data_IF_844563953161
#
_entry.id   IF_844563953161
#
_cell.length_a   1.000
_cell.length_b   1.000
_cell.length_c   1.000
_cell.angle_alpha   90.00
_cell.angle_beta   90.00
_cell.angle_gamma   90.00
#
_symmetry.space_group_name_H-M   'P 1'
#
loop_
_entity.id
_entity.type
_entity.pdbx_description
1 polymer ?
#
# COMPACT_ATOMS: atom_id res chain seq x y z
N UNK A 1 62.95 -23.76 -30.72
CA UNK A 1 64.59 -22.79 -31.49
C UNK A 1 63.86 -22.00 -32.47
N UNK A 2 64.98 -20.62 -32.20
CA UNK A 2 64.78 -19.27 -32.50
C UNK A 2 64.74 -19.04 -34.07
N UNK A 3 64.95 -17.74 -34.90
CA UNK A 3 63.04 -16.98 -34.42
C UNK A 3 62.17 -17.18 -35.46
N UNK A 4 61.47 -15.94 -35.83
CA UNK A 4 61.14 -14.45 -35.55
C UNK A 4 59.75 -14.40 -36.23
N UNK A 5 59.26 -13.27 -36.08
CA UNK A 5 59.54 -11.86 -36.20
C UNK A 5 59.08 -10.48 -37.01
N UNK A 6 58.64 -9.45 -36.04
CA UNK A 6 57.80 -8.60 -36.35
C UNK A 6 56.17 -8.01 -36.70
N UNK A 7 55.45 -7.05 -37.19
CA UNK A 7 56.10 -6.09 -36.40
C UNK A 7 54.66 -4.86 -36.59
N UNK A 8 53.96 -3.89 -35.93
CA UNK A 8 53.39 -2.96 -36.17
C UNK A 8 51.83 -2.86 -37.26
N UNK A 9 51.00 -2.41 -36.54
CA UNK A 9 49.84 -1.47 -36.74
C UNK A 9 49.09 -0.98 -37.89
N UNK A 10 48.19 -0.68 -37.37
CA UNK A 10 46.70 0.62 -37.72
C UNK A 10 45.86 0.32 -39.33
N UNK A 11 44.56 0.21 -38.98
CA UNK A 11 43.64 1.20 -40.07
C UNK A 11 42.67 0.69 -40.78
N UNK A 12 41.36 0.37 -40.71
CA UNK A 12 40.42 1.00 -41.71
C UNK A 12 40.06 0.43 -43.05
N UNK A 13 39.21 -0.25 -43.52
CA UNK A 13 37.81 0.18 -43.27
C UNK A 13 36.80 -0.57 -43.84
N UNK A 14 35.73 0.25 -43.64
CA UNK A 14 34.64 -0.37 -45.04
C UNK A 14 34.25 -2.14 -45.09
N UNK A 15 33.26 -2.67 -44.59
CA UNK A 15 32.18 -3.16 -45.02
C UNK A 15 30.93 -3.38 -43.67
N UNK A 16 30.10 -2.60 -43.50
CA UNK A 16 28.41 -2.92 -44.05
C UNK A 16 27.71 -2.03 -44.14
N UNK A 17 26.52 -1.47 -45.15
CA UNK A 17 25.79 -0.59 -45.61
C UNK A 17 24.49 -1.16 -45.77
N UNK A 18 23.38 -0.28 -45.09
CA UNK A 18 22.07 -1.59 -45.86
C UNK A 18 21.81 -2.33 -44.70
N UNK A 19 20.60 -1.99 -43.93
CA UNK A 19 19.79 -2.45 -43.14
C UNK A 19 18.85 -2.13 -42.11
N UNK A 20 19.01 -0.80 -41.61
CA UNK A 20 18.18 -0.45 -40.49
C UNK A 20 17.86 0.56 -40.42
N UNK A 21 16.77 1.21 -41.46
CA UNK A 21 16.30 2.39 -41.78
C UNK A 21 14.90 2.61 -41.90
N UNK A 22 13.99 2.30 -41.13
CA UNK A 22 12.69 2.16 -41.06
C UNK A 22 12.21 2.66 -39.40
N UNK A 23 13.00 1.88 -38.84
CA UNK A 23 12.42 2.29 -37.19
C UNK A 23 12.86 3.53 -36.99
N UNK A 24 13.37 4.66 -36.97
CA UNK A 24 14.36 5.53 -36.46
C UNK A 24 12.62 7.29 -36.90
N UNK A 25 11.94 6.52 -37.55
CA UNK A 25 11.37 7.90 -38.04
C UNK A 25 10.11 8.53 -37.01
N UNK A 26 9.73 7.18 -36.14
CA UNK A 26 8.34 7.51 -35.61
C UNK A 26 8.58 8.50 -34.21
N UNK A 27 9.64 8.42 -33.53
CA UNK A 27 10.49 8.65 -32.06
C UNK A 27 10.54 9.90 -31.93
N UNK A 28 10.98 10.79 -32.97
CA UNK A 28 11.53 11.99 -32.70
C UNK A 28 9.97 13.04 -32.93
N UNK A 29 8.96 12.96 -32.67
CA UNK A 29 7.91 13.58 -32.68
C UNK A 29 7.44 13.84 -31.35
N UNK A 30 7.81 12.72 -30.18
CA UNK A 30 7.38 12.68 -28.57
C UNK A 30 8.16 13.33 -28.27
N UNK A 31 9.80 13.92 -28.17
CA UNK A 31 10.97 14.02 -27.75
C UNK A 31 10.82 15.70 -27.60
N UNK A 32 9.92 16.64 -28.75
CA UNK A 32 9.93 17.96 -28.72
C UNK A 32 8.49 18.39 -28.41
N UNK A 33 7.70 17.77 -27.23
CA UNK A 33 6.54 18.25 -26.56
C UNK A 33 6.89 17.96 -25.04
N UNK A 34 7.91 17.59 -24.50
CA UNK A 34 8.39 17.68 -23.14
C UNK A 34 9.42 18.77 -22.38
N UNK A 35 9.72 19.00 -23.29
CA UNK A 35 10.81 19.96 -23.20
C UNK A 35 10.67 21.99 -23.35
N UNK A 36 9.18 21.78 -23.29
CA UNK A 36 8.47 23.69 -23.90
C UNK A 36 8.39 23.50 -22.19
N UNK A 37 7.29 22.78 -21.17
CA UNK A 37 7.02 23.09 -20.14
C UNK A 37 7.73 23.43 -19.37
N UNK A 38 9.00 22.48 -18.65
CA UNK A 38 10.11 22.72 -17.80
C UNK A 38 10.82 24.42 -18.00
N UNK A 39 10.86 24.33 -18.96
CA UNK A 39 11.13 25.87 -18.99
C UNK A 39 10.16 27.36 -18.12
N UNK A 40 9.68 26.89 -17.20
CA UNK A 40 9.26 28.27 -16.82
C UNK A 40 8.73 28.43 -15.53
N UNK A 41 9.48 27.44 -14.75
CA UNK A 41 9.48 27.57 -13.00
C UNK A 41 11.04 27.58 -12.63
N UNK A 42 11.50 27.60 -13.24
CA UNK A 42 13.05 27.99 -13.34
C UNK A 42 14.01 28.97 -12.33
N UNK A 43 13.27 29.79 -11.90
CA UNK A 43 13.72 31.18 -11.88
C UNK A 43 13.08 31.43 -10.41
N UNK A 44 13.38 31.20 -8.85
CA UNK A 44 12.54 31.29 -7.80
C UNK A 44 13.78 30.58 -6.49
N UNK A 45 13.94 29.02 -6.57
CA UNK A 45 14.99 28.04 -5.67
C UNK A 45 16.01 28.37 -5.92
N UNK A 46 16.85 29.53 -6.04
CA UNK A 46 18.68 30.11 -5.80
C UNK A 46 18.52 30.60 -4.59
N UNK A 47 18.08 29.84 -3.54
CA UNK A 47 19.21 30.60 -2.49
C UNK A 47 19.37 29.42 -1.32
N UNK A 48 19.99 28.77 -0.30
CA UNK A 48 19.74 27.57 0.72
C UNK A 48 19.97 26.65 0.13
N UNK A 49 21.59 26.63 -0.33
CA UNK A 49 22.07 25.05 -0.85
C UNK A 49 23.75 25.55 -0.88
N UNK A 50 24.25 26.04 0.37
CA UNK A 50 25.68 26.50 0.49
C UNK A 50 26.17 25.96 1.50
N UNK A 51 26.64 24.66 2.11
CA UNK A 51 27.10 23.84 3.41
C UNK A 51 26.94 22.78 2.98
N UNK A 52 28.14 21.52 3.16
CA UNK A 52 28.36 20.16 2.71
C UNK A 52 28.48 20.48 1.15
N UNK A 53 30.35 20.53 0.77
CA UNK A 53 30.52 19.79 -0.89
C UNK A 53 31.08 18.61 -0.37
N UNK A 54 30.72 17.96 -1.97
CA UNK A 54 31.09 16.98 -2.61
C UNK A 54 31.32 16.87 -3.91
N UNK A 55 32.70 16.25 -3.96
CA UNK A 55 32.73 16.35 -5.74
C UNK A 55 32.61 15.17 -6.67
N UNK A 56 31.86 15.72 -7.85
CA UNK A 56 32.06 15.27 -8.76
C UNK A 56 32.92 14.62 -9.18
N UNK A 57 32.36 13.20 -9.64
CA UNK A 57 32.86 11.73 -10.35
C UNK A 57 32.58 10.82 -11.34
N UNK A 58 32.68 11.59 -12.39
CA UNK A 58 31.54 10.91 -13.65
C UNK A 58 31.84 9.56 -13.54
N UNK A 59 31.31 8.73 -13.43
CA UNK A 59 31.01 6.84 -13.48
C UNK A 59 30.27 6.65 -14.52
N UNK A 60 30.50 6.92 -15.91
CA UNK A 60 29.88 6.21 -17.40
C UNK A 60 29.91 4.89 -16.84
N UNK A 61 29.05 4.04 -16.75
CA UNK A 61 28.78 2.53 -17.28
C UNK A 61 27.48 2.44 -17.87
N UNK A 62 27.49 1.61 -18.85
CA UNK A 62 26.35 0.73 -19.66
C UNK A 62 25.41 -0.26 -18.89
N UNK A 63 24.34 -0.25 -18.16
CA UNK A 63 23.78 -1.32 -18.14
C UNK A 63 22.92 -1.05 -18.53
N UNK A 64 22.12 -2.11 -19.53
CA UNK A 64 20.67 -2.30 -19.98
C UNK A 64 19.79 -2.88 -18.58
N UNK A 65 19.54 -1.63 -17.53
CA UNK A 65 17.84 -2.20 -16.88
C UNK A 65 17.21 -1.46 -17.54
N UNK A 66 15.99 -3.04 -17.00
CA UNK A 66 14.62 -2.25 -17.78
C UNK A 66 14.07 -1.07 -16.37
N UNK A 67 13.57 0.04 -17.28
CA UNK A 67 13.86 1.94 -16.24
C UNK A 67 12.65 1.60 -14.99
N UNK A 68 12.62 1.38 -14.54
CA UNK A 68 11.63 1.25 -12.86
C UNK A 68 11.07 2.69 -13.04
N UNK A 69 9.50 3.24 -12.27
CA UNK A 69 9.54 4.67 -12.71
C UNK A 69 8.38 4.76 -10.87
N UNK A 70 8.77 5.87 -10.55
CA UNK A 70 7.98 6.56 -9.84
C UNK A 70 7.37 7.85 -10.28
N UNK A 71 5.80 7.56 -10.92
CA UNK A 71 4.95 8.39 -11.51
C UNK A 71 4.34 9.67 -10.72
N UNK A 72 5.02 11.19 -10.67
CA UNK A 72 4.21 11.91 -9.77
C UNK A 72 3.14 12.49 -10.41
N UNK A 73 1.90 12.64 -9.82
CA UNK A 73 0.47 13.73 -10.50
C UNK A 73 -0.19 14.76 -9.91
N UNK A 74 0.71 15.81 -10.04
CA UNK A 74 -0.02 16.88 -9.37
C UNK A 74 0.97 17.56 -8.16
N UNK A 75 0.88 18.10 -7.77
CA UNK A 75 1.61 18.72 -6.28
C UNK A 75 1.42 18.05 -5.24
N UNK A 76 2.23 17.77 -4.53
CA UNK A 76 2.15 16.83 -3.22
C UNK A 76 2.76 17.66 -2.40
N UNK A 77 2.39 17.29 -1.00
CA UNK A 77 2.11 17.65 0.36
C UNK A 77 3.87 17.83 1.12
N UNK A 78 4.77 18.64 1.40
CA UNK A 78 5.64 18.11 1.92
C UNK A 78 6.34 16.88 2.76
N UNK A 79 5.12 16.66 3.61
CA UNK A 79 5.71 15.60 4.29
C UNK A 79 5.75 13.82 3.30
N UNK A 80 4.95 13.96 3.11
CA UNK A 80 5.02 13.22 1.68
C UNK A 80 5.30 13.00 0.54
N UNK A 81 6.39 14.39 0.57
CA UNK A 81 7.80 14.35 -0.18
C UNK A 81 8.42 13.45 -0.64
N UNK A 82 8.92 12.57 -2.23
CA UNK A 82 10.36 12.37 -2.27
C UNK A 82 11.14 11.61 -2.10
N UNK A 83 12.24 12.11 -1.22
CA UNK A 83 13.58 11.88 -1.35
C UNK A 83 13.42 10.43 -0.42
N UNK A 84 12.39 9.94 0.62
CA UNK A 84 12.12 9.15 1.48
C UNK A 84 11.55 7.77 0.63
N UNK A 85 11.03 7.86 -0.34
CA UNK A 85 10.33 7.13 -1.11
C UNK A 85 11.44 6.99 -1.94
N UNK A 86 12.11 8.35 -2.92
CA UNK A 86 12.85 7.56 -4.15
C UNK A 86 14.04 6.74 -3.60
N UNK A 87 15.15 6.86 -1.97
CA UNK A 87 16.06 6.44 -1.58
C UNK A 87 15.26 4.97 -1.26
N UNK A 88 13.84 4.43 -1.72
CA UNK A 88 13.95 3.43 -1.42
C UNK A 88 13.44 2.67 -3.06
N UNK A 89 13.05 3.12 -3.87
CA UNK A 89 13.05 3.00 -5.32
C UNK A 89 14.89 2.51 -5.51
N UNK A 90 15.73 3.02 -4.86
CA UNK A 90 17.13 2.74 -5.33
C UNK A 90 17.85 1.18 -4.94
N UNK A 91 16.44 0.52 -4.30
CA UNK A 91 16.93 -0.72 -3.15
C UNK A 91 16.11 -1.87 -3.56
N UNK A 92 14.62 -1.90 -4.21
CA UNK A 92 14.01 -2.99 -3.92
C UNK A 92 13.18 -3.21 -5.54
N UNK A 93 13.35 -2.07 -6.72
CA UNK A 93 12.62 -2.12 -8.20
C UNK A 93 11.47 -2.41 -7.89
N UNK A 94 10.70 -1.28 -6.99
CA UNK A 94 9.35 -0.89 -6.98
C UNK A 94 9.27 -0.12 -8.23
N UNK A 95 7.74 -0.26 -8.63
CA UNK A 95 6.51 0.83 -9.32
C UNK A 95 5.75 1.33 -8.55
N UNK A 96 6.01 2.64 -8.22
CA UNK A 96 4.93 3.39 -7.29
C UNK A 96 4.20 4.99 -8.44
N UNK A 97 2.94 5.20 -8.04
CA UNK A 97 2.33 5.99 -8.77
C UNK A 97 2.07 6.85 -6.82
N UNK A 98 2.12 8.33 -7.54
CA UNK A 98 1.83 8.98 -6.34
C UNK A 98 0.92 10.29 -7.21
N UNK A 99 -0.37 10.47 -6.62
CA UNK A 99 -1.25 11.23 -7.31
C UNK A 99 -1.21 12.29 -5.83
N UNK A 100 -2.02 13.99 -6.14
CA UNK A 100 -2.37 14.97 -5.67
C UNK A 100 -3.66 14.66 -4.95
N UNK A 101 -4.54 14.02 -6.25
CA UNK A 101 -5.87 13.49 -5.85
C UNK A 101 -6.42 12.59 -6.78
N UNK A 102 -7.16 11.70 -6.03
CA UNK A 102 -7.98 10.41 -6.61
C UNK A 102 -9.59 10.26 -6.59
N UNK A 103 -10.07 9.37 -7.17
CA UNK A 103 -11.47 8.71 -7.07
C UNK A 103 -11.12 7.97 -5.78
N UNK A 104 -9.97 6.86 -6.12
CA UNK A 104 -9.98 6.35 -5.65
C UNK A 104 -8.44 5.16 -5.42
N UNK A 105 -7.61 5.02 -4.46
CA UNK A 105 -6.27 4.52 -4.83
C UNK A 105 -6.69 3.10 -5.14
N UNK A 106 -7.55 2.28 -4.69
CA UNK A 106 -8.01 0.92 -4.99
C UNK A 106 -8.55 0.72 -6.69
N UNK A 107 -9.75 1.84 -7.25
CA UNK A 107 -9.92 2.29 -8.22
C UNK A 107 -8.33 2.33 -9.54
N UNK A 108 -7.80 3.31 -9.10
CA UNK A 108 -6.62 3.51 -9.96
C UNK A 108 -5.67 1.87 -10.08
N UNK A 109 -5.38 1.37 -8.92
CA UNK A 109 -4.62 -0.21 -8.95
C UNK A 109 -5.47 -0.82 -9.79
N UNK A 110 -7.14 -1.15 -9.95
CA UNK A 110 -7.96 -2.32 -10.87
C UNK A 110 -7.98 -2.11 -12.39
N UNK A 111 -7.81 -0.50 -12.38
CA UNK A 111 -7.54 0.32 -13.82
C UNK A 111 -6.05 -0.03 -14.14
N UNK A 112 -5.05 -0.56 -13.67
CA UNK A 112 -3.20 -0.57 -13.79
C UNK A 112 -3.72 -1.96 -14.24
N UNK A 113 -4.22 -2.75 -13.56
CA UNK A 113 -3.78 -4.25 -13.27
C UNK A 113 -5.07 -5.18 -14.66
N UNK A 114 -6.06 -4.16 -15.24
CA UNK A 114 -6.49 -4.75 -16.16
C UNK A 114 -6.35 -4.71 -17.25
N UNK A 115 -4.96 -3.65 -17.45
CA UNK A 115 -4.09 -3.19 -18.71
C UNK A 115 -2.86 -4.21 -18.43
N UNK A 116 -2.07 -4.94 -17.65
CA UNK A 116 -1.25 -5.25 -17.42
C UNK A 116 -1.07 -7.07 -17.57
N UNK A 117 0.03 -7.54 -18.72
CA UNK A 117 -0.29 -8.97 -18.89
C UNK A 117 0.83 -9.33 -17.79
N UNK A 118 0.50 -10.22 -16.72
CA UNK A 118 0.95 -10.68 -15.39
C UNK A 118 1.30 -12.30 -15.69
N UNK A 119 0.50 -13.05 -16.50
CA UNK A 119 0.62 -14.37 -17.11
C UNK A 119 2.30 -14.87 -16.86
N UNK A 120 3.39 -13.78 -17.16
CA UNK A 120 4.73 -14.29 -16.84
C UNK A 120 5.38 -13.75 -16.00
N UNK A 121 4.36 -13.09 -14.85
CA UNK A 121 5.24 -12.40 -13.94
C UNK A 121 5.43 -13.00 -12.42
N UNK A 122 6.25 -13.05 -11.80
CA UNK A 122 6.46 -13.66 -10.39
C UNK A 122 5.41 -13.10 -9.43
N UNK A 123 5.31 -14.24 -8.68
CA UNK A 123 4.18 -14.22 -7.59
C UNK A 123 4.70 -13.07 -6.22
N UNK A 124 4.08 -11.97 -5.91
CA UNK A 124 4.58 -10.84 -5.09
C UNK A 124 3.99 -9.86 -5.27
N UNK A 125 4.32 -8.51 -5.02
CA UNK A 125 4.26 -7.14 -4.73
C UNK A 125 4.23 -7.01 -6.74
N UNK A 126 3.04 -6.32 -7.23
CA UNK A 126 3.06 -5.89 -8.58
C UNK A 126 3.25 -3.98 -8.43
N UNK A 127 2.64 -3.54 -7.58
CA UNK A 127 2.62 -1.82 -7.68
C UNK A 127 2.13 -0.86 -6.38
N UNK A 128 2.13 -0.05 -6.20
CA UNK A 128 1.70 0.59 -4.96
C UNK A 128 1.55 1.70 -5.77
N UNK A 129 -0.03 2.36 -4.97
CA UNK A 129 -0.54 3.62 -5.64
C UNK A 129 -0.67 4.22 -4.50
N UNK A 130 -0.47 5.78 -4.19
CA UNK A 130 -0.64 6.56 -2.97
C UNK A 130 -1.19 7.77 -4.06
N UNK A 131 -1.85 8.50 -2.87
CA UNK A 131 -2.45 9.81 -2.83
C UNK A 131 -3.14 10.37 -1.40
N UNK A 132 -2.72 11.99 -2.43
CA UNK A 132 -3.23 12.69 -0.73
C UNK A 132 -4.38 13.40 -0.22
N UNK A 133 -5.17 13.10 -1.53
CA UNK A 133 -6.35 13.16 -1.19
C UNK A 133 -7.49 12.14 -1.59
N UNK A 134 -8.39 11.70 -1.33
CA UNK A 134 -9.54 10.65 -2.75
C UNK A 134 -10.59 11.31 -2.23
N UNK A 135 -11.55 11.52 -3.92
CA UNK A 135 -12.56 12.23 -3.94
C UNK A 135 -13.82 11.31 -3.78
N UNK A 136 -13.74 9.74 -3.73
CA UNK A 136 -14.70 8.85 -3.48
C UNK A 136 -14.15 7.53 -2.99
N UNK A 137 -13.18 7.71 -1.86
CA UNK A 137 -12.80 7.21 -1.18
C UNK A 137 -13.56 5.95 -0.48
N UNK A 138 -13.73 4.30 -0.44
CA UNK A 138 -14.61 3.36 -0.15
C UNK A 138 -13.55 2.78 1.13
N UNK A 139 -14.92 1.63 2.38
CA UNK A 139 -14.34 0.99 2.43
C UNK A 139 -15.62 -0.24 2.44
N UNK A 140 -14.94 -1.47 3.51
CA UNK A 140 -16.41 -2.63 3.12
C UNK A 140 -17.78 -1.95 3.41
N UNK A 141 -18.74 -2.82 2.03
CA UNK A 141 -19.99 -2.54 2.12
C UNK A 141 -20.21 -1.04 1.84
N UNK A 142 -19.39 -0.36 0.53
CA UNK A 142 -19.69 1.01 0.18
C UNK A 142 -19.55 2.25 1.05
N UNK A 143 -19.56 1.80 2.43
CA UNK A 143 -19.37 2.92 3.11
C UNK A 143 -17.83 3.80 2.66
N UNK A 144 -18.14 4.93 2.99
CA UNK A 144 -17.70 6.33 2.56
C UNK A 144 -16.35 6.61 3.60
N UNK A 145 -15.31 6.32 3.21
CA UNK A 145 -13.30 6.21 3.47
C UNK A 145 -13.74 7.62 3.28
N UNK A 146 -13.96 8.75 4.07
CA UNK A 146 -13.11 10.35 4.27
C UNK A 146 -11.95 10.59 4.38
N UNK A 147 -11.25 10.84 3.27
CA UNK A 147 -9.96 10.99 2.70
C UNK A 147 -9.50 12.22 2.05
N UNK A 148 -9.54 13.50 3.05
CA UNK A 148 -9.46 15.17 2.89
C UNK A 148 -7.72 15.39 2.79
N UNK A 149 -7.32 16.33 1.80
CA UNK A 149 -5.81 16.01 1.30
C UNK A 149 -5.06 16.79 2.96
N UNK A 150 -3.56 16.57 2.47
CA UNK A 150 -2.63 16.94 3.56
C UNK A 150 -2.64 15.88 4.84
N UNK A 151 -3.38 15.69 5.29
CA UNK A 151 -4.01 14.98 6.38
C UNK A 151 -3.48 13.49 6.99
N UNK A 152 -3.88 12.45 5.99
CA UNK A 152 -3.70 11.46 6.21
C UNK A 152 -3.09 10.59 5.42
N UNK A 153 -2.88 9.18 5.55
CA UNK A 153 -2.26 8.22 3.87
C UNK A 153 -3.35 7.31 3.59
N UNK A 154 -3.54 7.48 2.13
CA UNK A 154 -4.68 6.53 1.48
C UNK A 154 -2.98 5.88 0.51
N UNK A 155 -3.75 4.60 0.91
CA UNK A 155 -2.50 3.65 -0.22
C UNK A 155 -3.24 2.79 -0.39
N UNK A 156 -2.57 2.06 -1.62
CA UNK A 156 -3.12 0.79 -1.99
C UNK A 156 -2.00 -0.22 -2.63
N UNK A 157 -1.91 -1.52 -2.24
CA UNK A 157 -0.80 -2.11 -2.62
C UNK A 157 -1.32 -3.30 -3.77
N UNK A 158 -0.92 -3.69 -5.07
CA UNK A 158 -1.93 -4.71 -5.76
C UNK A 158 -0.26 -5.76 -5.83
N UNK A 159 -0.92 -6.93 -5.49
CA UNK A 159 -0.47 -8.16 -5.29
C UNK A 159 -0.59 -9.14 -6.20
N UNK A 160 0.39 -10.39 -6.68
CA UNK A 160 -0.23 -10.78 -7.69
C UNK A 160 0.43 -12.70 -6.49
N UNK A 161 -0.81 -13.31 -6.53
CA UNK A 161 -0.63 -14.60 -6.12
C UNK A 161 -0.82 -15.95 -7.29
N UNK A 162 -0.39 -17.30 -6.82
CA UNK A 162 -0.89 -18.36 -6.92
C UNK A 162 -2.79 -18.79 -6.94
N UNK A 163 -3.62 -18.84 -7.82
CA UNK A 163 -4.98 -18.97 -8.15
C UNK A 163 -5.57 -20.16 -7.09
N UNK A 164 -4.80 -20.67 -6.44
CA UNK A 164 -4.84 -21.92 -5.72
C UNK A 164 -4.84 -21.63 -3.94
N UNK A 165 -4.37 -20.59 -4.01
CA UNK A 165 -3.74 -19.59 -2.59
C UNK A 165 -5.03 -19.27 -1.67
N UNK A 166 -5.42 -19.69 -0.98
CA UNK A 166 -6.09 -19.55 0.53
C UNK A 166 -6.24 -18.00 1.18
N UNK A 167 -6.97 -17.17 0.24
CA UNK A 167 -7.09 -15.70 0.81
C UNK A 167 -7.62 -15.59 2.68
N UNK A 168 -8.43 -16.60 3.41
CA UNK A 168 -8.91 -16.58 4.29
C UNK A 168 -7.75 -15.82 5.66
N UNK A 169 -8.15 -15.32 6.64
CA UNK A 169 -7.84 -14.18 7.47
C UNK A 169 -6.66 -13.04 6.63
N UNK A 170 -6.44 -12.84 5.80
CA UNK A 170 -5.36 -12.57 4.80
C UNK A 170 -5.45 -10.97 5.35
N UNK A 171 -7.22 -10.49 5.10
CA UNK A 171 -7.07 -8.77 5.69
C UNK A 171 -6.18 -9.05 7.36
N UNK A 172 -6.58 -9.85 8.50
CA UNK A 172 -5.84 -9.83 9.49
C UNK A 172 -4.53 -10.19 9.76
N UNK A 173 -3.68 -10.50 8.54
CA UNK A 173 -2.10 -10.80 8.53
C UNK A 173 -1.91 -9.13 7.92
N UNK A 174 -2.80 -8.12 7.08
CA UNK A 174 -2.39 -6.90 6.80
C UNK A 174 -2.60 -6.08 7.76
N UNK A 175 -3.87 -6.58 8.95
CA UNK A 175 -3.92 -5.49 10.10
C UNK A 175 -2.84 -5.24 10.98
N UNK A 176 -2.12 -6.58 11.50
CA UNK A 176 -0.77 -7.29 12.30
C UNK A 176 0.16 -6.50 11.42
N UNK A 177 0.49 -6.44 10.00
CA UNK A 177 1.41 -5.80 9.45
C UNK A 177 1.22 -4.83 9.99
N UNK A 178 0.55 -3.61 9.32
CA UNK A 178 -0.20 -1.93 9.49
C UNK A 178 0.04 -1.90 11.29
N UNK A 179 -0.09 -2.57 12.01
CA UNK A 179 0.04 -2.54 13.65
C UNK A 179 1.36 -2.66 14.13
N UNK A 180 2.43 -3.73 13.24
CA UNK A 180 3.77 -3.54 13.81
C UNK A 180 4.55 -2.01 12.58
N UNK A 181 4.03 -1.32 12.27
CA UNK A 181 4.56 -0.60 11.27
C UNK A 181 3.94 0.90 12.87
N UNK A 182 2.90 0.90 12.51
CA UNK A 182 2.06 1.95 13.61
C UNK A 182 2.87 2.07 14.64
N UNK A 183 2.86 0.57 15.51
CA UNK A 183 3.67 0.32 16.95
C UNK A 183 5.24 0.99 17.14
N UNK A 184 5.78 0.87 16.02
CA UNK A 184 7.26 1.42 15.79
C UNK A 184 7.50 3.02 15.27
N UNK A 185 6.00 3.13 14.67
CA UNK A 185 6.33 4.63 14.40
C UNK A 185 5.70 5.37 15.94
N UNK A 186 5.14 5.63 16.52
CA UNK A 186 4.33 5.85 17.41
C UNK A 186 5.06 5.41 18.91
N UNK A 187 4.60 4.28 19.13
CA UNK A 187 5.26 3.91 20.46
C UNK A 187 3.80 3.78 21.07
N UNK A 188 2.75 4.12 20.66
CA UNK A 188 1.20 3.88 20.80
C UNK A 188 0.79 2.51 21.29
N UNK A 189 -0.38 2.09 22.41
CA UNK A 189 -0.59 0.88 21.96
C UNK A 189 -2.01 0.49 21.04
N UNK A 190 -2.23 -0.14 20.10
CA UNK A 190 -2.44 -0.59 18.88
C UNK A 190 -3.33 -1.80 18.87
N UNK A 191 -4.47 -2.11 18.50
CA UNK A 191 -5.12 -3.10 18.72
C UNK A 191 -5.32 -3.34 17.05
N UNK A 192 -5.95 -5.26 16.83
CA UNK A 192 -6.47 -5.32 15.48
C UNK A 192 -7.80 -5.50 16.08
N UNK A 193 -8.98 -5.04 15.08
CA UNK A 193 -10.60 -5.27 15.33
C UNK A 193 -10.95 -5.97 14.41
N UNK A 194 -11.19 -7.38 14.30
CA UNK A 194 -11.88 -8.06 13.21
C UNK A 194 -12.95 -7.75 12.49
N UNK A 195 -13.07 -7.55 11.43
CA UNK A 195 -12.02 -7.93 10.07
C UNK A 195 -10.74 -7.54 9.49
N UNK A 196 -11.26 -5.96 9.53
CA UNK A 196 -10.00 -5.00 8.92
C UNK A 196 -9.88 -3.85 9.50
N UNK A 197 -10.12 -3.53 10.96
CA UNK A 197 -10.04 -2.03 11.10
C UNK A 197 -8.86 -2.08 12.33
N UNK A 198 -7.70 -1.49 12.56
CA UNK A 198 -6.36 -1.27 13.36
C UNK A 198 -7.45 0.16 14.40
N UNK A 199 -7.33 0.02 15.37
CA UNK A 199 -7.60 0.83 16.48
C UNK A 199 -6.99 0.92 17.80
N UNK A 200 -6.73 2.13 18.44
CA UNK A 200 -6.37 2.37 20.17
C UNK A 200 -7.92 2.03 20.87
N UNK A 201 -7.42 2.48 22.02
CA UNK A 201 -8.34 2.67 23.27
C UNK A 201 -9.65 4.08 22.99
N UNK A 202 -8.38 4.89 21.92
CA UNK A 202 -9.40 5.95 21.63
C UNK A 202 -10.72 5.87 20.59
N UNK A 203 -10.15 4.86 19.79
CA UNK A 203 -10.91 4.73 18.61
C UNK A 203 -10.39 4.04 17.59
N UNK A 204 -11.04 4.30 16.35
CA UNK A 204 -10.34 3.69 14.94
C UNK A 204 -9.07 4.40 14.21
N UNK A 205 -8.22 4.15 14.22
CA UNK A 205 -6.85 4.54 13.65
C UNK A 205 -6.89 4.57 12.12
N UNK A 206 -7.43 3.72 11.78
CA UNK A 206 -7.31 2.83 10.47
C UNK A 206 -7.98 1.67 10.06
N UNK A 207 -8.87 1.45 8.24
CA UNK A 207 -9.23 0.92 7.72
C UNK A 207 -8.72 -0.04 6.91
N UNK A 208 -8.90 -1.22 6.61
CA UNK A 208 -8.37 -1.95 5.25
C UNK A 208 -9.48 -2.25 4.68
N UNK A 209 -9.37 -2.37 3.06
CA UNK A 209 -10.39 -2.87 2.27
C UNK A 209 -9.22 -3.73 1.01
N UNK A 210 -10.00 -4.88 1.50
CA UNK A 210 -8.92 -6.04 0.09
C UNK A 210 -9.65 -5.94 -0.63
N UNK A 211 -9.70 -6.20 -1.88
CA UNK A 211 -10.67 -6.42 -3.57
C UNK A 211 -9.81 -7.46 -3.83
N UNK A 212 -10.16 -8.86 -4.31
CA UNK A 212 -9.53 -9.60 -5.45
C UNK A 212 -10.16 -10.13 -6.25
N UNK A 213 -9.48 -10.34 -7.12
CA UNK A 213 -10.30 -10.72 -8.59
C UNK A 213 -9.26 -12.25 -8.85
N UNK A 214 -9.96 -13.11 -9.48
CA UNK A 214 -9.91 -14.53 -9.90
C UNK A 214 -9.32 -14.52 -11.49
N UNK A 215 -8.00 -14.38 -12.11
CA UNK A 215 -7.89 -14.40 -13.25
C UNK A 215 -6.71 -14.75 -14.00
N UNK A 216 -6.73 -15.63 -15.00
CA UNK A 216 -5.41 -16.51 -15.81
C UNK A 216 -5.33 -17.81 -14.92
N UNK A 217 -5.64 -18.74 -13.95
CA UNK A 217 -4.93 -19.22 -13.06
C UNK A 217 -4.32 -18.75 -11.80
N UNK A 218 -4.54 -16.83 -11.66
CA UNK A 218 -4.08 -16.74 -10.34
C UNK A 218 -5.02 -15.57 -9.45
N UNK A 219 -4.65 -15.00 -8.35
CA UNK A 219 -5.44 -13.80 -7.87
C UNK A 219 -4.28 -12.60 -7.92
N UNK A 220 -5.27 -11.96 -8.13
CA UNK A 220 -4.90 -10.72 -8.42
C UNK A 220 -5.51 -9.52 -6.87
N UNK A 221 -4.65 -9.40 -5.99
CA UNK A 221 -5.23 -8.75 -4.76
C UNK A 221 -5.18 -7.17 -4.77
N UNK A 222 -5.73 -6.22 -4.80
CA UNK A 222 -5.96 -5.59 -4.20
C UNK A 222 -6.07 -4.91 -3.00
N UNK A 223 -4.72 -4.30 -1.81
CA UNK A 223 -4.87 -4.05 0.07
C UNK A 223 -4.85 -2.71 -0.48
N UNK A 224 -6.33 -1.94 -0.35
CA UNK A 224 -6.21 -0.87 0.49
C UNK A 224 -5.89 -0.11 1.99
N UNK A 225 -5.51 0.45 2.19
CA UNK A 225 -5.12 0.67 3.67
C UNK A 225 -4.99 2.48 3.55
N UNK A 226 -6.52 2.83 4.33
CA UNK A 226 -6.23 4.39 4.75
C UNK A 226 -5.92 4.16 6.20
N UNK A 227 -5.35 5.42 6.90
CA UNK A 227 -4.62 5.87 8.10
C UNK A 227 -4.98 7.31 8.29
N UNK A 228 -5.07 7.52 10.00
CA UNK A 228 -5.47 8.63 10.31
C UNK A 228 -4.79 8.92 11.00
N UNK A 229 -3.25 9.95 10.24
CA UNK A 229 -2.73 10.92 10.55
C UNK A 229 -2.11 11.86 11.60
N UNK A 230 -2.51 12.90 10.74
CA UNK A 230 -2.69 14.00 11.41
C UNK A 230 -3.99 15.28 11.15
N UNK A 231 -5.18 14.16 10.68
CA UNK A 231 -6.82 14.73 10.65
C UNK A 231 -6.87 15.23 12.69
N UNK A 232 -7.41 16.03 12.56
CA UNK A 232 -7.80 15.84 14.17
C UNK A 232 -9.63 15.61 13.97
N UNK A 233 -9.46 14.40 15.61
CA UNK A 233 -11.16 13.73 15.09
C UNK A 233 -11.89 15.05 15.59
N UNK A 234 -13.04 14.53 15.13
CA UNK A 234 -14.36 15.40 15.45
C UNK A 234 -15.73 14.53 15.65
N UNK A 235 -16.68 14.96 16.19
CA UNK A 235 -18.03 14.09 16.29
C UNK A 235 -18.66 13.58 14.82
N UNK A 236 -18.73 14.58 14.38
CA UNK A 236 -19.07 15.06 12.96
C UNK A 236 -18.53 13.13 12.21
N UNK A 237 -17.36 13.12 12.31
CA UNK A 237 -16.67 12.07 11.79
C UNK A 237 -16.57 10.71 11.97
N UNK A 238 -17.17 10.79 13.86
CA UNK A 238 -17.64 9.74 14.47
C UNK A 238 -18.88 9.23 14.02
N UNK A 239 -20.16 10.24 13.94
CA UNK A 239 -21.23 9.59 13.90
C UNK A 239 -21.22 9.42 12.10
N UNK A 240 -20.78 9.66 11.51
CA UNK A 240 -20.27 9.18 9.66
C UNK A 240 -20.10 7.85 9.79
N UNK A 241 -18.98 7.83 10.89
CA UNK A 241 -18.36 6.43 11.03
C UNK A 241 -19.13 5.14 12.01
N UNK A 242 -19.85 6.16 12.26
CA UNK A 242 -20.94 5.36 13.40
C UNK A 242 -19.87 4.63 14.63
N UNK A 243 -18.87 4.90 14.74
CA UNK A 243 -17.48 4.32 15.66
C UNK A 243 -16.63 5.48 16.25
N UNK A 244 -16.34 5.72 17.19
CA UNK A 244 -15.06 6.43 17.77
C UNK A 244 -13.87 6.44 17.17
N UNK A 245 -13.35 7.80 16.19
CA UNK A 245 -12.39 7.57 15.55
C UNK A 245 -11.46 9.12 15.97
N UNK A 246 -10.11 8.36 16.00
CA UNK A 246 -8.67 8.74 16.34
C UNK A 246 -8.02 9.26 15.03
N UNK A 247 -6.78 9.79 15.66
CA UNK A 247 -5.39 10.11 14.91
C UNK A 247 -3.83 9.39 15.50
N UNK A 248 -2.90 9.26 14.94
CA UNK A 248 -1.78 9.12 15.40
C UNK A 248 -1.13 10.69 15.72
N UNK A 249 -1.70 12.03 15.40
CA UNK A 249 -0.90 13.22 16.01
C UNK A 249 -1.56 13.49 17.30
N UNK A 250 -3.34 12.82 16.90
CA UNK A 250 -3.98 13.36 18.25
C UNK A 250 -3.45 12.56 19.79
N UNK A 251 -2.96 11.51 19.29
CA UNK A 251 -2.60 10.41 20.23
C UNK A 251 -1.29 10.46 21.14
N UNK A 252 -0.30 11.00 19.94
CA UNK A 252 0.91 11.26 19.89
C UNK A 252 1.45 12.84 20.60
N UNK A 253 0.36 13.77 20.34
CA UNK A 253 0.03 15.26 20.53
C UNK A 253 0.91 16.26 19.23
N UNK A 254 1.26 15.23 18.35
CA UNK A 254 2.66 16.02 17.49
C UNK A 254 2.43 15.41 16.10
N UNK A 255 3.07 15.55 15.02
CA UNK A 255 3.01 15.67 13.61
C UNK A 255 3.66 14.40 13.51
N UNK A 256 2.76 13.43 12.67
CA UNK A 256 3.64 12.21 12.47
C UNK A 256 4.13 12.15 10.64
N UNK A 257 5.11 11.87 10.54
CA UNK A 257 5.60 12.34 8.69
C UNK A 257 4.73 10.54 8.14
N UNK A 258 4.06 11.38 6.79
CA UNK A 258 3.43 10.66 6.31
C UNK A 258 4.33 9.25 5.29
N UNK A 259 5.20 9.62 4.89
CA UNK A 259 6.10 9.11 3.94
C UNK A 259 6.91 8.22 4.71
N UNK A 260 6.99 7.87 6.57
CA UNK A 260 7.58 7.03 7.04
C UNK A 260 6.25 5.94 7.22
N UNK A 261 5.02 6.37 7.41
CA UNK A 261 4.59 4.97 7.71
C UNK A 261 4.45 4.38 6.05
N UNK A 262 4.09 5.06 5.05
CA UNK A 262 3.86 4.47 3.64
C UNK A 262 5.31 3.43 3.36
N UNK A 263 6.36 4.05 4.05
CA UNK A 263 7.65 3.18 3.57
C UNK A 263 7.77 1.98 4.60
N UNK A 264 7.31 2.19 5.96
CA UNK A 264 7.09 0.98 6.67
C UNK A 264 5.97 0.24 6.45
N UNK A 265 4.81 0.22 5.80
CA UNK A 265 3.49 -0.17 5.43
C UNK A 265 4.40 -1.18 4.39
N UNK A 266 5.38 -0.41 3.07
CA UNK A 266 5.49 -0.66 1.69
C UNK A 266 6.83 -1.84 2.29
N UNK A 267 7.66 -2.09 2.95
CA UNK A 267 8.48 -3.10 3.71
C UNK A 267 8.02 -4.24 4.35
N UNK A 268 7.22 -3.90 5.55
CA UNK A 268 6.78 -5.05 6.12
C UNK A 268 5.36 -5.59 5.42
N UNK A 269 4.80 -5.17 4.85
CA UNK A 269 4.12 -5.77 3.65
C UNK A 269 4.23 -6.73 2.50
N UNK A 270 5.61 -6.02 2.20
CA UNK A 270 6.32 -7.07 1.55
C UNK A 270 7.14 -8.22 1.36
N UNK A 271 7.30 -8.11 3.20
CA UNK A 271 7.75 -9.42 3.64
C UNK A 271 6.48 -10.34 4.30
N UNK A 272 5.48 -9.93 4.59
CA UNK A 272 4.64 -10.26 5.82
C UNK A 272 3.50 -10.86 4.66
N UNK A 273 3.63 -10.52 2.94
CA UNK A 273 2.68 -11.10 1.97
C UNK A 273 3.59 -12.20 1.23
N UNK A 274 4.64 -12.60 1.38
CA UNK A 274 5.50 -13.55 0.92
C UNK A 274 5.44 -14.43 2.01
N UNK A 275 5.60 -13.76 3.58
CA UNK A 275 5.20 -15.33 4.39
C UNK A 275 3.60 -15.76 4.46
N UNK A 276 2.54 -14.67 4.01
CA UNK A 276 1.34 -15.24 3.99
C UNK A 276 1.33 -16.25 2.21
N UNK A 277 2.13 -16.33 1.28
CA UNK A 277 2.15 -16.92 0.50
C UNK A 277 3.00 -18.31 0.53
N UNK A 278 3.25 -18.59 1.90
CA UNK A 278 4.07 -19.76 2.30
C UNK A 278 3.33 -20.14 3.42
N UNK A 279 3.03 -19.38 4.93
CA UNK A 279 2.25 -19.70 5.97
C UNK A 279 0.83 -19.58 6.19
N UNK A 280 0.50 -19.00 5.52
CA UNK A 280 -0.98 -18.57 4.94
C UNK A 280 -1.73 -17.88 5.96
N UNK A 281 -2.77 -17.94 6.57
CA UNK A 281 -3.12 -17.56 8.28
C UNK A 281 -2.20 -18.08 9.44
N UNK A 282 -1.94 -19.03 9.00
CA UNK A 282 -1.42 -19.98 10.22
C UNK A 282 -0.45 -18.99 10.86
N UNK A 283 0.53 -18.75 10.28
CA UNK A 283 1.61 -18.36 10.59
C UNK A 283 1.52 -16.75 11.37
N UNK A 284 0.45 -16.41 11.42
CA UNK A 284 -0.17 -14.82 11.77
C UNK A 284 -0.73 -15.04 13.17
N UNK A 285 -1.54 -16.22 13.27
CA UNK A 285 -2.96 -16.92 14.30
C UNK A 285 -2.01 -17.20 15.40
N UNK A 286 -0.50 -16.97 15.57
CA UNK A 286 -0.44 -16.51 17.34
C UNK A 286 0.28 -15.26 17.33
N UNK A 287 0.49 -14.41 16.47
CA UNK A 287 0.38 -12.89 16.56
C UNK A 287 -0.97 -12.62 17.13
N UNK A 288 -1.69 -12.45 16.52
CA UNK A 288 -3.17 -12.24 16.54
C UNK A 288 -3.53 -12.21 17.72
N UNK A 289 -3.49 -13.13 18.89
CA UNK A 289 -4.31 -13.61 20.22
C UNK A 289 -3.47 -12.70 21.02
N UNK A 290 -2.31 -11.78 20.71
CA UNK A 290 -1.67 -10.79 21.75
C UNK A 290 -2.39 -9.49 21.52
N UNK A 291 -3.12 -9.30 20.55
CA UNK A 291 -3.74 -7.80 20.16
C UNK A 291 -4.81 -7.90 19.31
N UNK A 292 -5.83 -8.80 19.88
CA UNK A 292 -7.04 -9.07 18.99
C UNK A 292 -7.68 -8.00 19.97
N UNK A 293 -8.95 -6.80 19.61
CA UNK A 293 -9.07 -5.92 19.90
C UNK A 293 -10.83 -6.22 20.78
N UNK A 294 -11.24 -7.88 20.54
CA UNK A 294 -12.35 -8.45 20.50
C UNK A 294 -12.25 -9.55 21.48
N UNK A 295 -11.13 -10.03 21.97
CA UNK A 295 -10.94 -11.35 22.47
C UNK A 295 -11.65 -11.03 23.86
N UNK A 296 -12.13 -11.86 24.34
CA UNK A 296 -13.34 -11.93 25.83
C UNK A 296 -13.84 -10.84 26.11
N UNK A 297 -14.30 -9.87 24.97
CA UNK A 297 -15.44 -8.81 24.88
C UNK A 297 -16.75 -9.45 24.66
N UNK A 298 -17.64 -8.65 25.03
CA UNK A 298 -19.13 -8.68 24.53
C UNK A 298 -19.28 -7.80 23.25
N UNK A 299 -19.97 -9.08 22.52
CA UNK A 299 -20.06 -8.00 21.43
C UNK A 299 -21.26 -8.88 20.47
N UNK A 300 -21.80 -7.28 19.70
CA UNK A 300 -23.18 -7.29 18.90
C UNK A 300 -22.14 -8.15 17.47
N UNK A 301 -23.53 -8.78 16.93
CA UNK A 301 -23.35 -9.14 15.27
C UNK A 301 -24.54 -9.10 14.39
N UNK A 302 -24.34 -8.12 13.60
CA UNK A 302 -25.17 -7.84 13.27
C UNK A 302 -24.84 -7.95 11.10
N UNK A 303 -25.83 -9.24 10.78
CA UNK A 303 -25.83 -9.45 9.69
C UNK A 303 -26.16 -8.85 8.69
N UNK A 304 -25.78 -8.76 7.70
CA UNK A 304 -26.47 -8.04 6.54
C UNK A 304 -25.69 -6.64 6.42
N UNK A 305 -25.00 -6.81 7.78
CA UNK A 305 -24.28 -5.18 8.07
C UNK A 305 -25.20 -4.66 9.38
N UNK A 306 -24.46 -3.53 9.21
CA UNK A 306 -25.13 -2.28 9.99
C UNK A 306 -26.05 -1.06 9.47
N UNK A 307 -27.32 -1.50 9.68
CA UNK A 307 -28.21 -0.45 9.69
C UNK A 307 -29.56 -0.33 10.86
N UNK A 308 -30.24 0.40 10.56
CA UNK A 308 -31.32 0.62 11.64
C UNK A 308 -32.61 -0.32 11.14
N UNK A 309 -32.40 -1.26 10.53
CA UNK A 309 -33.39 -2.43 10.59
C UNK A 309 -32.30 -3.88 10.38
N UNK A 310 -31.09 -3.84 10.66
CA UNK A 310 -30.58 -5.40 10.98
C UNK A 310 -30.79 -5.45 12.80
N UNK A 311 -31.52 -5.91 13.30
CA UNK A 311 -31.24 -6.59 14.66
C UNK A 311 -29.98 -7.40 15.13
N UNK A 312 -29.29 -7.44 16.10
CA UNK A 312 -28.14 -7.85 15.89
C UNK A 312 -28.58 -9.26 17.20
N UNK A 313 -27.64 -10.05 17.36
CA UNK A 313 -27.57 -11.26 17.87
C UNK A 313 -26.17 -10.92 19.21
N UNK A 314 -26.22 -11.47 20.06
CA UNK A 314 -25.31 -11.01 21.22
C UNK A 314 -24.78 -11.78 21.36
N UNK A 315 -22.93 -12.20 21.85
CA UNK A 315 -22.04 -12.92 21.86
C UNK A 315 -20.72 -12.84 23.15
N UNK A 316 -20.18 -13.91 23.10
CA UNK A 316 -18.59 -13.30 23.67
C UNK A 316 -17.72 -13.77 22.75
N UNK A 317 -17.18 -12.52 22.30
CA UNK A 317 -16.06 -12.94 20.99
C UNK A 317 -14.66 -13.61 21.62
N UNK A 318 -14.88 -15.18 21.11
CA UNK A 318 -13.65 -16.01 21.97
C UNK A 318 -12.37 -15.79 20.78
N UNK A 319 -11.60 -14.72 20.45
CA UNK A 319 -10.79 -14.86 19.03
C UNK A 319 -11.14 -15.34 17.93
N UNK A 320 -10.03 -15.41 16.86
CA UNK A 320 -10.51 -16.23 15.24
C UNK A 320 -10.25 -17.97 15.45
N UNK A 321 -10.82 -18.65 14.51
CA UNK A 321 -9.94 -20.09 14.35
C UNK A 321 -9.32 -20.13 13.17
N UNK A 322 -8.62 -20.76 12.56
CA UNK A 322 -7.62 -21.32 11.69
C UNK A 322 -8.02 -20.87 10.11
N UNK A 323 -8.99 -20.34 10.24
CA UNK A 323 -9.40 -19.84 8.93
C UNK A 323 -9.47 -18.09 9.19
N UNK A 324 -9.48 -17.56 10.05
CA UNK A 324 -9.89 -16.24 10.57
C UNK A 324 -11.43 -15.97 11.26
N UNK A 325 -12.19 -16.64 11.14
CA UNK A 325 -13.16 -16.58 10.99
C UNK A 325 -13.18 -16.26 13.06
N UNK A 326 -14.35 -15.20 13.05
CA UNK A 326 -14.09 -14.62 14.19
C UNK A 326 -15.50 -16.20 15.34
N UNK A 327 -14.81 -16.34 16.04
CA UNK A 327 -15.63 -17.40 17.04
C UNK A 327 -15.91 -16.90 18.27
N UNK A 328 -17.95 -16.46 18.10
CA UNK A 328 -18.41 -15.95 19.24
C UNK A 328 -19.58 -16.74 19.55
N UNK A 329 -19.26 -17.20 21.08
CA UNK A 329 -19.91 -17.76 21.88
C UNK A 329 -21.41 -17.21 21.87
N UNK A 330 -22.06 -17.81 21.78
CA UNK A 330 -24.04 -17.15 22.70
C UNK A 330 -24.16 -17.33 23.79
N UNK A 331 -25.60 -16.92 24.24
CA UNK A 331 -25.89 -17.09 25.48
C UNK A 331 -26.57 -18.53 26.22
N UNK A 332 -26.39 -19.18 25.33
CA UNK A 332 -26.33 -20.56 25.19
C UNK A 332 -25.12 -21.82 25.23
N UNK A 333 -23.92 -21.11 25.25
CA UNK A 333 -22.87 -21.78 25.45
C UNK A 333 -22.43 -21.90 23.66
N UNK A 334 -23.13 -21.87 23.09
CA UNK A 334 -22.72 -22.46 21.47
C UNK A 334 -21.79 -21.24 20.87
N UNK A 335 -21.02 -22.14 20.37
CA UNK A 335 -19.68 -20.92 19.48
C UNK A 335 -20.39 -20.88 18.12
N UNK A 336 -20.27 -20.02 17.58
CA UNK A 336 -21.00 -19.95 16.07
C UNK A 336 -19.69 -18.90 15.26
N UNK A 337 -19.30 -19.69 14.25
CA UNK A 337 -17.73 -19.11 13.40
C UNK A 337 -18.43 -18.32 12.17
N UNK A 338 -18.13 -16.77 12.30
CA UNK A 338 -18.80 -15.80 11.76
C UNK A 338 -17.83 -15.03 10.97
N UNK A 339 -18.69 -14.84 9.24
CA UNK A 339 -17.68 -14.82 7.85
C UNK A 339 -17.89 -13.72 7.53
N UNK A 340 -16.44 -12.66 7.27
CA UNK A 340 -16.47 -11.10 7.33
C UNK A 340 -16.63 -10.98 6.34
N UNK A 341 -17.71 -11.24 5.42
CA UNK A 341 -18.20 -10.12 4.58
C UNK A 341 -18.98 -9.54 4.43
N UNK A 342 -20.30 -9.82 4.79
CA UNK A 342 -21.56 -8.58 4.96
C UNK A 342 -22.09 -8.91 6.36
N UNK A 343 -20.88 -9.12 7.68
CA UNK A 343 -21.14 -8.65 8.41
C UNK A 343 -20.51 -7.54 9.56
N UNK A 344 -21.18 -7.05 10.23
CA UNK A 344 -20.76 -5.72 10.81
C UNK A 344 -20.66 -6.32 12.55
N UNK A 345 -19.20 -6.19 13.19
CA UNK A 345 -19.08 -6.66 14.47
C UNK A 345 -18.95 -5.27 15.52
N UNK A 346 -19.50 -5.16 16.40
CA UNK A 346 -19.44 -4.05 17.34
C UNK A 346 -19.44 -4.61 19.35
N UNK A 347 -18.80 -3.68 19.67
CA UNK A 347 -18.44 -3.79 21.14
C UNK A 347 -19.65 -3.88 21.57
N UNK A 348 -20.26 -4.60 23.01
CA UNK A 348 -21.69 -4.32 23.25
C UNK A 348 -20.97 -3.24 24.47
N UNK A 349 -22.11 -2.37 24.91
CA UNK A 349 -22.09 -0.77 25.52
C UNK A 349 -23.19 -1.48 26.49
#
# INVERSE_FOLDING_TARGET
MYLHGGYQQYCCSVLYVIGVRLAFMRLRKRQKMILSQISLYGHKSRRILTGFGYNDHLCKNNIKKEHQVIQYFGTIADDLCLNTLVSAQEAQDLNIEIHQSLDSTNTRLRHILESMDLTSSEYGLVQLVCSDEQTAGRGRMQRKWLSPPGQNTYTSFAFHFPGDLDLSGLSLAVGLSLRRVLVQQTGLDIHVKWPNDVVTSQGKLAGILIEALHQDGAWLVIIGIGVNVNMQPSNDTSTQVAQSVTSLAAETGSTVNRARIIMGLYRTLSGDMLRFLHDGWAGFAQEWKTVDRLAGQTVNVFEGGFSEHTTPWQGVAQGVDHLGRLQVEDTNGQIHAVLSGDVSVRLAF
#
